data_IF_197823177558
#
_entry.id   IF_197823177558
#
_cell.length_a   1.000
_cell.length_b   1.000
_cell.length_c   1.000
_cell.angle_alpha   90.00
_cell.angle_beta   90.00
_cell.angle_gamma   90.00
#
_symmetry.space_group_name_H-M   'P 1'
#
loop_
_entity.id
_entity.type
_entity.pdbx_description
1 polymer ?
#
# COMPACT_ATOMS: atom_id res chain seq x y z
N UNK A 1 -19.49 -22.02 13.12
CA UNK A 1 -19.83 -20.66 14.44
C UNK A 1 -18.65 -19.97 13.61
N UNK A 2 -19.09 -18.73 13.82
CA UNK A 2 -17.84 -17.67 13.43
C UNK A 2 -17.13 -17.12 14.91
N UNK A 3 -16.02 -17.93 15.14
CA UNK A 3 -14.47 -17.16 16.23
C UNK A 3 -15.11 -15.57 16.37
N UNK A 4 -15.26 -14.73 16.92
CA UNK A 4 -15.08 -13.55 17.14
C UNK A 4 -13.94 -12.89 17.20
N UNK A 5 -12.31 -13.40 17.24
CA UNK A 5 -11.08 -13.05 17.15
C UNK A 5 -10.65 -12.91 16.10
N UNK A 6 -11.13 -13.40 14.76
CA UNK A 6 -10.64 -13.40 13.58
C UNK A 6 -11.91 -11.93 13.08
N UNK A 7 -10.76 -10.74 12.23
CA UNK A 7 -11.42 -9.59 11.56
C UNK A 7 -11.77 -10.24 10.10
N UNK A 8 -11.56 -11.27 9.74
CA UNK A 8 -11.69 -11.54 8.04
C UNK A 8 -11.49 -13.39 7.98
N UNK A 9 -12.00 -14.29 7.58
CA UNK A 9 -11.78 -15.45 7.27
C UNK A 9 -12.64 -16.23 6.13
N UNK A 10 -11.46 -16.79 5.76
CA UNK A 10 -12.70 -17.77 4.36
C UNK A 10 -12.25 -19.17 4.80
N UNK A 11 -13.16 -20.20 3.92
CA UNK A 11 -12.74 -21.43 3.73
C UNK A 11 -13.79 -22.12 3.17
N UNK A 12 -13.28 -23.13 2.47
CA UNK A 12 -14.21 -23.93 1.27
C UNK A 12 -12.36 -24.63 0.79
N UNK A 13 -13.19 -25.54 -0.21
CA UNK A 13 -12.32 -25.91 -1.58
C UNK A 13 -11.64 -25.27 -2.50
N UNK A 14 -10.56 -25.49 -2.55
CA UNK A 14 -9.96 -24.59 -4.10
C UNK A 14 -9.33 -23.26 -4.15
N UNK A 15 -9.22 -22.64 -4.89
CA UNK A 15 -8.89 -20.89 -4.44
C UNK A 15 -9.96 -20.46 -3.92
N UNK A 16 -9.07 -19.75 -3.04
CA UNK A 16 -10.00 -18.47 -1.55
C UNK A 16 -9.12 -17.35 -2.20
N UNK A 17 -10.03 -16.16 -2.07
CA UNK A 17 -9.68 -14.47 -2.37
C UNK A 17 -10.32 -13.96 -0.86
N UNK A 18 -9.52 -13.72 0.00
CA UNK A 18 -9.81 -13.16 1.07
C UNK A 18 -9.45 -11.43 1.05
N UNK A 19 -10.09 -10.60 1.06
CA UNK A 19 -9.96 -9.61 0.98
C UNK A 19 -10.67 -8.76 2.14
N UNK A 20 -9.67 -7.80 2.97
CA UNK A 20 -9.57 -6.98 3.75
C UNK A 20 -9.04 -5.97 4.30
N UNK A 21 -9.68 -4.86 4.62
CA UNK A 21 -8.79 -3.85 4.99
C UNK A 21 -8.09 -3.76 6.67
N UNK A 22 -6.77 -3.71 6.72
CA UNK A 22 -6.16 -3.80 7.57
C UNK A 22 -6.06 -2.18 8.19
N UNK A 23 -6.28 -2.30 9.42
CA UNK A 23 -6.21 -1.06 9.76
C UNK A 23 -4.88 -0.80 10.76
N UNK A 24 -4.77 0.22 11.10
CA UNK A 24 -3.03 0.03 11.65
C UNK A 24 -3.09 -0.35 13.07
N UNK A 25 -2.03 -1.80 12.54
CA UNK A 25 -1.50 -2.32 13.39
C UNK A 25 -0.93 -3.50 13.32
N UNK A 26 -0.76 -4.42 14.24
CA UNK A 26 -0.42 -6.07 13.80
C UNK A 26 -1.18 -7.01 13.42
N UNK A 27 -0.89 -7.79 12.92
CA UNK A 27 -1.89 -9.00 12.45
C UNK A 27 -1.65 -10.20 12.41
N UNK A 28 -1.54 -11.22 12.75
CA UNK A 28 -1.60 -12.71 12.14
C UNK A 28 -2.03 -13.31 11.45
N UNK A 29 -1.43 -13.79 10.34
CA UNK A 29 -2.29 -14.33 9.54
C UNK A 29 -1.99 -16.13 9.84
N UNK A 30 -3.53 -16.90 10.06
CA UNK A 30 -2.96 -18.14 10.16
C UNK A 30 -4.07 -19.12 8.95
N UNK A 31 -3.30 -20.12 8.40
CA UNK A 31 -3.85 -20.93 8.01
C UNK A 31 -3.39 -22.50 8.32
N UNK A 32 -4.89 -23.50 8.56
CA UNK A 32 -4.99 -24.32 8.83
C UNK A 32 -5.92 -25.27 8.09
N UNK A 33 -5.41 -26.58 8.05
CA UNK A 33 -6.77 -27.26 6.91
C UNK A 33 -7.82 -27.99 8.15
N UNK A 34 -8.31 -28.07 7.15
CA UNK A 34 -9.81 -27.95 8.21
C UNK A 34 -10.01 -30.07 8.56
N UNK A 35 -9.23 -30.79 8.35
CA UNK A 35 -9.08 -32.01 8.96
C UNK A 35 -7.41 -32.04 9.43
N UNK A 36 -7.16 -31.58 9.81
CA UNK A 36 -5.66 -31.09 10.71
C UNK A 36 -4.76 -31.87 10.63
N UNK A 37 -4.45 -32.33 9.63
CA UNK A 37 -3.56 -33.03 8.50
C UNK A 37 -2.26 -32.01 8.42
N UNK A 38 -0.87 -32.78 8.05
CA UNK A 38 0.08 -31.81 8.60
C UNK A 38 0.50 -31.86 7.04
N UNK A 39 0.57 -31.95 6.29
CA UNK A 39 0.71 -31.86 4.59
C UNK A 39 -0.15 -30.66 4.19
N UNK A 40 0.65 -29.14 3.91
CA UNK A 40 0.16 -28.12 3.55
C UNK A 40 0.38 -27.56 2.82
N UNK A 41 0.43 -28.09 0.83
CA UNK A 41 0.88 -27.62 0.13
C UNK A 41 -0.13 -25.92 -0.25
N UNK A 42 0.33 -24.59 -0.05
CA UNK A 42 -0.26 -23.78 -0.21
C UNK A 42 0.69 -22.95 -0.80
N UNK A 43 0.08 -21.92 -1.73
CA UNK A 43 -0.01 -20.80 -2.73
C UNK A 43 -0.43 -19.81 -2.20
N UNK A 44 -0.16 -19.09 -1.68
CA UNK A 44 -0.54 -17.80 -0.80
C UNK A 44 -0.04 -16.53 -1.43
N UNK A 45 -0.92 -15.73 -1.71
CA UNK A 45 -0.09 -14.58 -2.68
C UNK A 45 -1.15 -13.28 -2.02
N UNK A 46 0.29 -12.62 -1.18
CA UNK A 46 -0.63 -11.60 -0.22
C UNK A 46 -0.44 -10.12 -1.50
N UNK A 47 -1.54 -9.41 -1.40
CA UNK A 47 -1.34 -8.59 -2.31
C UNK A 47 -1.61 -7.08 -1.68
N UNK A 48 -0.76 -6.40 -1.66
CA UNK A 48 -0.92 -5.19 -0.76
C UNK A 48 -0.88 -4.21 -1.60
N UNK A 49 -2.26 -3.22 -1.86
CA UNK A 49 -2.11 -2.13 -2.30
C UNK A 49 -1.86 -0.88 -1.87
N UNK A 50 -0.75 0.11 -2.48
CA UNK A 50 -0.09 1.35 -1.94
C UNK A 50 -0.17 2.44 -2.69
N UNK A 51 -1.86 2.73 -2.71
CA UNK A 51 -2.28 3.79 -4.14
C UNK A 51 -1.12 4.94 -3.15
N UNK A 52 -1.77 5.56 -2.39
CA UNK A 52 -1.08 6.71 -1.25
C UNK A 52 0.05 7.49 -1.86
N UNK A 53 1.10 6.10 -1.98
CA UNK A 53 2.81 6.67 -1.70
C UNK A 53 3.00 7.16 -3.72
N UNK A 54 2.35 6.32 -4.32
CA UNK A 54 2.63 6.94 -5.42
C UNK A 54 2.15 8.15 -5.97
N UNK A 55 0.82 8.50 -5.16
CA UNK A 55 0.50 10.02 -5.54
C UNK A 55 0.74 10.82 -4.32
N UNK A 56 1.60 10.60 -3.47
CA UNK A 56 2.67 11.39 -2.53
C UNK A 56 3.46 11.62 -2.98
N UNK A 57 4.16 10.59 -3.96
CA UNK A 57 5.78 11.11 -4.84
C UNK A 57 5.62 12.03 -6.27
N UNK A 58 4.53 11.57 -6.52
CA UNK A 58 3.96 12.47 -7.82
C UNK A 58 3.70 13.90 -7.47
N UNK A 59 3.02 14.03 -6.33
CA UNK A 59 2.52 15.38 -5.96
C UNK A 59 4.05 16.18 -5.18
N UNK A 60 4.93 15.51 -4.67
CA UNK A 60 6.29 16.19 -4.37
C UNK A 60 6.88 16.30 -5.17
N UNK A 61 6.64 15.72 -6.55
CA UNK A 61 7.91 16.35 -7.91
C UNK A 61 7.59 17.19 -7.98
N UNK A 62 6.22 17.39 -8.32
CA UNK A 62 5.39 18.36 -9.14
C UNK A 62 5.48 19.64 -8.20
N UNK A 63 5.20 19.54 -6.78
CA UNK A 63 5.79 20.63 -6.07
C UNK A 63 7.30 21.05 -5.58
N UNK A 64 7.88 19.89 -5.82
CA UNK A 64 9.75 20.15 -6.44
C UNK A 64 10.13 21.22 -7.54
N UNK A 65 9.02 20.56 -8.74
CA UNK A 65 9.34 21.75 -9.61
C UNK A 65 8.58 22.46 -10.17
N UNK A 66 7.78 23.06 -9.49
CA UNK A 66 7.29 24.70 -9.70
C UNK A 66 7.91 25.57 -8.95
N UNK A 67 8.88 24.66 -7.52
CA UNK A 67 9.42 25.61 -6.70
C UNK A 67 10.63 25.98 -7.50
N UNK A 68 11.42 25.06 -8.06
CA UNK A 68 12.58 25.26 -9.13
C UNK A 68 12.15 26.29 -10.20
N UNK A 69 11.21 26.16 -10.76
CA UNK A 69 10.49 27.01 -11.99
C UNK A 69 10.68 28.49 -11.13
N UNK A 70 9.87 28.75 -9.73
CA UNK A 70 9.91 30.03 -9.72
C UNK A 70 11.49 30.55 -8.60
N UNK A 71 12.10 29.30 -8.34
CA UNK A 71 13.61 30.22 -8.30
C UNK A 71 13.96 30.77 -9.58
N UNK A 72 13.98 29.55 -10.25
CA UNK A 72 14.88 29.75 -11.54
C UNK A 72 14.32 31.58 -12.35
N UNK A 73 13.19 31.80 -12.81
CA UNK A 73 12.39 33.01 -12.87
C UNK A 73 12.70 33.55 -12.22
N UNK A 74 12.73 33.61 -11.07
CA UNK A 74 13.33 35.27 -9.99
C UNK A 74 14.43 35.48 -10.26
N UNK A 75 15.27 34.03 -10.05
CA UNK A 75 16.91 34.76 -10.51
C UNK A 75 17.00 35.42 -11.75
N UNK A 76 16.17 34.96 -12.97
CA UNK A 76 16.94 35.39 -14.47
C UNK A 76 16.31 36.94 -13.76
N UNK A 77 15.09 37.43 -13.63
CA UNK A 77 14.25 38.35 -13.61
C UNK A 77 15.30 39.49 -12.71
N UNK A 78 16.06 39.28 -11.97
CA UNK A 78 16.54 39.88 -10.61
C UNK A 78 18.38 39.90 -11.61
N UNK A 79 18.78 39.42 -12.37
CA UNK A 79 19.78 39.14 -13.91
C UNK A 79 19.54 40.07 -14.37
N UNK A 80 18.71 40.09 -15.15
CA UNK A 80 18.02 40.81 -16.18
C UNK A 80 17.63 42.49 -15.59
N UNK A 81 17.03 42.40 -14.46
CA UNK A 81 17.01 43.76 -13.71
C UNK A 81 18.36 44.78 -12.99
N UNK A 82 19.41 43.94 -13.06
CA UNK A 82 21.03 44.27 -12.76
C UNK A 82 21.49 44.87 -13.49
N UNK A 83 21.16 44.97 -14.91
CA UNK A 83 21.87 44.66 -16.07
C UNK A 83 21.43 45.98 -16.48
#
# INVERSE_FOLDING_TARGET
MAQEFWTAKAHGTGRQTLDWQPETGSYSIVLMNADASQEIDFDVVLKARVETAILAFGVGLLAGGVILLLVSTFMIYVAVRRS
#
